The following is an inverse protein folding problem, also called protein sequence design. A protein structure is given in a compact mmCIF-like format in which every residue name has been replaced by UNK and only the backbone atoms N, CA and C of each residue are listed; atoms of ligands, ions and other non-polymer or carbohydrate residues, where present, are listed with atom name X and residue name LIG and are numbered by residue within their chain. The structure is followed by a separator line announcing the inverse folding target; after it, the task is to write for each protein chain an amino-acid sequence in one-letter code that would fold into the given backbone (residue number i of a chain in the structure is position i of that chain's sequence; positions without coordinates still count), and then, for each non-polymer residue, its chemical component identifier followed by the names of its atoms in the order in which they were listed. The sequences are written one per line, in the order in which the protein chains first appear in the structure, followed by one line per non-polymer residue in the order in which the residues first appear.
data_IF_993768218580
#
_entry.id   IF_993768218580
#
_cell.length_a   1.000
_cell.length_b   1.000
_cell.length_c   1.000
_cell.angle_alpha   90.00
_cell.angle_beta   90.00
_cell.angle_gamma   90.00
#
_symmetry.space_group_name_H-M   'P 1'
#
loop_
_entity.id
_entity.type
_entity.pdbx_description
1 polymer ?
#
# COMPACT_ATOMS: atom_id res chain seq x y z
N UNK A 1 -31.55 21.95 -1.68
CA UNK A 1 -30.35 22.18 -2.43
C UNK A 1 -29.31 21.03 -2.15
N UNK A 2 -29.19 19.91 -2.79
CA UNK A 2 -28.49 18.73 -2.93
C UNK A 2 -26.97 19.37 -2.56
N UNK A 3 -26.22 19.15 -1.77
CA UNK A 3 -25.16 19.40 -1.83
C UNK A 3 -24.07 18.23 -1.98
N UNK A 4 -24.03 17.93 -3.01
CA UNK A 4 -22.95 17.35 -3.61
C UNK A 4 -22.14 17.95 -3.52
N UNK A 5 -21.11 17.91 -1.97
CA UNK A 5 -19.37 17.61 -1.91
C UNK A 5 -18.80 16.63 -2.86
N UNK A 6 -18.37 17.32 -4.05
CA UNK A 6 -17.78 16.74 -4.35
C UNK A 6 -16.29 16.38 -3.62
N UNK A 7 -16.54 14.61 -3.18
CA UNK A 7 -15.76 13.93 -2.57
C UNK A 7 -14.47 13.95 -3.15
N UNK A 8 -13.20 15.09 -2.93
CA UNK A 8 -11.99 14.35 -4.02
C UNK A 8 -11.35 13.27 -3.06
N UNK A 9 -11.53 12.30 -4.20
CA UNK A 9 -11.46 11.56 -4.41
C UNK A 9 -10.03 10.84 -3.27
N UNK A 10 -10.00 10.67 -2.26
CA UNK A 10 -8.94 10.61 -0.85
C UNK A 10 -7.91 9.16 -1.43
N UNK A 11 -6.75 9.65 -2.01
CA UNK A 11 -5.98 8.69 -2.58
C UNK A 11 -5.00 8.25 -1.29
N UNK A 12 -5.15 7.04 -0.84
CA UNK A 12 -4.51 6.36 0.30
C UNK A 12 -2.85 5.59 -0.85
N UNK A 13 -1.56 6.12 -0.92
CA UNK A 13 -0.55 5.75 -1.37
C UNK A 13 0.12 5.43 -0.76
N UNK A 14 0.53 4.18 -0.45
CA UNK A 14 1.74 3.00 -0.11
C UNK A 14 2.55 3.63 -0.96
N UNK A 15 3.98 3.84 -0.77
CA UNK A 15 5.18 4.08 -1.32
C UNK A 15 6.13 3.01 -0.20
N UNK A 16 6.44 2.00 -0.96
CA UNK A 16 7.40 1.21 -0.98
C UNK A 16 8.89 1.07 -1.60
N UNK A 17 10.28 0.94 -1.09
CA UNK A 17 11.62 1.12 -1.57
C UNK A 17 12.03 0.11 -0.65
N UNK A 18 13.05 -0.68 -1.79
CA UNK A 18 13.89 -2.15 -0.93
C UNK A 18 15.29 -1.69 -1.38
N UNK A 19 16.73 -1.95 -0.82
CA UNK A 19 17.58 -2.00 -1.53
C UNK A 19 17.95 -3.55 -2.58
N UNK A 20 19.14 -3.60 -3.24
CA UNK A 20 19.28 -4.99 -3.65
C UNK A 20 20.82 -5.25 -3.22
N UNK A 21 20.89 -6.21 -2.17
CA UNK A 21 22.31 -6.65 -1.87
C UNK A 21 22.68 -7.76 -2.81
N UNK A 22 22.32 -7.79 -4.06
CA UNK A 22 22.94 -8.87 -5.06
C UNK A 22 21.90 -9.78 -5.27
N UNK A 23 20.77 -10.50 -4.69
CA UNK A 23 19.94 -11.93 -4.39
C UNK A 23 18.89 -12.21 -4.88
N UNK A 24 18.20 -11.69 -6.01
CA UNK A 24 17.46 -11.31 -6.92
C UNK A 24 16.08 -11.18 -5.77
N UNK A 25 16.25 -10.73 -4.46
CA UNK A 25 15.00 -10.37 -3.84
C UNK A 25 14.20 -9.38 -4.30
N UNK A 26 12.16 -9.60 -4.15
CA UNK A 26 11.61 -9.38 -4.40
C UNK A 26 10.30 -8.83 -3.37
N UNK A 27 10.13 -7.74 -3.53
CA UNK A 27 9.18 -6.79 -2.53
C UNK A 27 7.59 -6.90 -3.32
N UNK A 28 6.83 -7.32 -2.50
CA UNK A 28 5.22 -7.02 -2.94
C UNK A 28 4.56 -6.17 -1.47
N UNK A 29 3.48 -5.57 -1.92
CA UNK A 29 2.77 -5.21 -0.94
C UNK A 29 1.03 -5.89 -1.03
N UNK A 30 0.54 -5.93 0.07
CA UNK A 30 -1.01 -6.05 0.01
C UNK A 30 -1.70 -4.96 1.01
N UNK A 31 -2.50 -4.11 0.63
CA UNK A 31 -3.42 -3.45 1.40
C UNK A 31 -4.88 -4.15 1.41
N UNK A 32 -4.99 -4.06 2.74
CA UNK A 32 -6.68 -4.45 3.37
C UNK A 32 -7.29 -3.78 4.01
N UNK A 33 -8.74 -3.77 4.22
CA UNK A 33 -9.67 -2.75 4.76
C UNK A 33 -10.45 -3.57 5.75
N UNK A 34 -10.21 -3.13 6.87
CA UNK A 34 -11.22 -3.32 8.22
C UNK A 34 -12.41 -3.70 8.12
N UNK A 35 -13.05 -4.43 7.93
CA UNK A 35 -14.77 -4.46 7.84
C UNK A 35 -15.10 -4.75 9.20
N UNK A 36 -16.49 -4.06 9.26
CA UNK A 36 -17.42 -4.65 10.41
C UNK A 36 -17.35 -6.37 10.83
N UNK A 37 -17.12 -6.54 12.47
CA UNK A 37 -16.88 -8.10 12.76
C UNK A 37 -15.22 -8.39 13.06
N UNK A 38 -14.19 -7.63 12.99
CA UNK A 38 -12.77 -7.67 12.92
C UNK A 38 -12.28 -8.26 11.79
N UNK A 39 -12.78 -8.41 10.58
CA UNK A 39 -12.20 -9.32 9.05
C UNK A 39 -11.58 -7.99 8.57
N UNK A 40 -10.29 -7.99 8.13
CA UNK A 40 -9.55 -7.86 6.68
C UNK A 40 -9.96 -8.07 5.94
N UNK A 41 -10.41 -7.58 4.76
CA UNK A 41 -10.59 -7.59 3.39
C UNK A 41 -9.67 -7.14 2.06
N UNK A 42 -9.07 -7.71 1.85
CA UNK A 42 -7.59 -6.90 0.78
C UNK A 42 -8.25 -6.43 -0.34
N UNK A 43 -8.04 -5.16 -0.36
CA UNK A 43 -8.64 -4.16 -1.47
C UNK A 43 -7.37 -3.52 -2.33
N UNK A 44 -6.13 -4.01 -2.42
CA UNK A 44 -5.46 -4.13 -3.27
C UNK A 44 -3.96 -4.80 -3.00
N UNK A 45 -3.52 -5.99 -3.89
CA UNK A 45 -2.61 -6.64 -4.57
C UNK A 45 -1.54 -5.71 -4.88
N UNK A 46 -0.11 -6.31 -4.86
CA UNK A 46 1.04 -5.45 -5.76
C UNK A 46 1.61 -6.94 -5.92
N UNK A 47 2.21 -6.25 -6.88
CA UNK A 47 2.80 -7.48 -7.42
C UNK A 47 4.01 -7.53 -6.88
N UNK A 48 5.09 -8.42 -7.07
CA UNK A 48 6.17 -9.01 -6.75
C UNK A 48 7.22 -8.80 -8.01
N UNK A 49 7.59 -7.36 -7.55
CA UNK A 49 8.59 -6.45 -7.98
C UNK A 49 10.30 -6.65 -7.75
N UNK A 50 11.04 -6.48 -8.35
CA UNK A 50 12.40 -6.63 -8.15
C UNK A 50 12.94 -5.87 -7.20
N UNK A 51 13.57 -5.85 -6.29
CA UNK A 51 14.28 -5.17 -4.81
C UNK A 51 15.60 -4.10 -5.65
N UNK A 52 15.37 -3.11 -6.38
CA UNK A 52 16.51 -2.75 -6.80
C UNK A 52 16.63 -1.17 -6.54
N UNK A 53 16.44 -0.45 -5.43
CA UNK A 53 16.27 0.45 -4.61
C UNK A 53 15.14 1.61 -5.77
N UNK A 54 14.51 1.17 -6.34
CA UNK A 54 13.22 2.14 -6.76
C UNK A 54 12.32 2.00 -6.04
N UNK A 55 11.25 3.06 -5.58
CA UNK A 55 10.15 3.06 -5.69
C UNK A 55 8.80 2.42 -5.90
N UNK A 56 8.07 1.44 -4.95
CA UNK A 56 7.16 0.68 -5.68
C UNK A 56 5.65 1.41 -5.23
N UNK A 57 4.61 1.29 -5.88
CA UNK A 57 3.34 2.31 -5.29
C UNK A 57 2.34 1.31 -5.30
N UNK A 58 1.70 1.35 -4.51
CA UNK A 58 0.24 0.82 -3.70
C UNK A 58 -0.69 1.68 -3.79
N UNK A 59 -1.78 2.03 -4.74
CA UNK A 59 -2.41 3.47 -4.42
C UNK A 59 -4.47 2.55 -4.38
N UNK A 60 -4.93 3.14 -3.50
CA UNK A 60 -6.08 2.84 -3.63
C UNK A 60 -7.04 4.22 -3.40
N UNK A 61 -7.87 3.94 -4.45
CA UNK A 61 -8.74 4.92 -5.07
C UNK A 61 -9.89 5.19 -4.41
N UNK A 62 -11.11 6.29 -3.67
CA UNK A 62 -11.49 6.46 -2.63
C UNK A 62 -11.82 5.50 -1.33
N UNK A 63 -10.81 5.82 -0.37
CA UNK A 63 -10.21 5.50 0.84
C UNK A 63 -11.40 5.81 1.68
N UNK A 64 -12.05 4.81 2.31
CA UNK A 64 -13.11 5.77 3.30
C UNK A 64 -12.62 6.21 4.62
N UNK A 65 -13.29 7.64 4.73
CA UNK A 65 -13.12 8.44 6.26
C UNK A 65 -13.51 7.55 6.63
N UNK A 66 -12.66 7.10 8.91
CA UNK A 66 -12.84 6.59 9.47
C UNK A 66 -12.87 4.56 9.32
N UNK A 67 -12.01 4.55 8.92
CA UNK A 67 -11.94 3.27 8.26
C UNK A 67 -10.02 2.96 8.14
N UNK A 68 -10.01 1.91 9.15
CA UNK A 68 -8.50 1.19 9.12
C UNK A 68 -8.33 0.88 7.87
N UNK A 69 -6.90 0.65 7.54
CA UNK A 69 -6.45 0.31 6.37
C UNK A 69 -4.97 -0.38 7.34
N UNK A 70 -4.85 -1.94 6.57
CA UNK A 70 -3.75 -2.68 7.24
C UNK A 70 -3.07 -2.33 5.99
N UNK A 71 -1.57 -2.58 6.51
CA UNK A 71 -0.25 -2.78 4.42
C UNK A 71 0.43 -3.74 5.36
N UNK A 72 0.67 -4.69 4.28
CA UNK A 72 1.48 -6.02 4.50
C UNK A 72 2.58 -5.60 3.29
N UNK A 73 3.81 -5.63 3.85
CA UNK A 73 5.01 -5.60 2.93
C UNK A 73 5.87 -6.75 3.21
N UNK A 74 6.39 -7.57 2.01
CA UNK A 74 6.62 -8.83 1.99
C UNK A 74 7.76 -8.76 1.16
N UNK A 75 8.94 -9.38 2.09
CA UNK A 75 10.71 -9.25 1.11
C UNK A 75 10.45 -10.69 0.86
N UNK A 76 10.87 -11.50 -0.41
CA UNK A 76 10.98 -12.88 -0.86
C UNK A 76 12.13 -12.54 -1.16
N UNK A 77 13.34 -13.77 -0.13
CA UNK A 77 14.90 -13.31 -0.38
C UNK A 77 15.46 -13.48 0.92
N UNK A 78 16.58 -12.57 0.77
CA UNK A 78 17.61 -12.57 2.17
C UNK A 78 17.30 -11.71 3.21
N UNK A 79 17.74 -10.85 3.71
CA UNK A 79 17.71 -9.89 4.62
C UNK A 79 17.95 -8.38 4.08
N UNK A 80 16.90 -7.45 4.01
CA UNK A 80 17.75 -6.61 3.22
C UNK A 80 16.93 -5.34 4.04
N UNK A 81 17.25 -3.95 4.13
CA UNK A 81 16.79 -2.48 4.19
C UNK A 81 15.57 -2.27 3.29
N UNK A 82 14.60 -2.33 4.09
CA UNK A 82 13.63 -1.39 3.15
C UNK A 82 12.64 -0.19 3.55
N UNK A 83 12.80 0.39 3.22
CA UNK A 83 11.89 2.22 3.76
C UNK A 83 10.27 2.04 3.24
N UNK A 84 9.95 2.60 3.73
CA UNK A 84 7.96 2.24 3.57
C UNK A 84 7.67 4.07 4.17
N UNK A 85 6.57 4.39 3.44
CA UNK A 85 5.65 5.41 3.89
C UNK A 85 4.63 5.61 3.40
N UNK A 86 3.64 6.49 3.91
CA UNK A 86 2.26 6.68 3.33
C UNK A 86 1.77 8.43 3.25
N UNK A 87 1.44 8.05 1.68
CA UNK A 87 0.72 8.93 0.89
C UNK A 87 -0.81 9.64 1.07
N UNK A 88 -1.67 10.70 1.69
CA UNK A 88 -2.72 11.04 1.44
C UNK A 88 -2.60 11.89 0.76
N UNK A 89 -3.34 11.90 -0.52
CA UNK A 89 -3.68 12.83 -1.22
C UNK A 89 -5.61 13.21 -1.42
N UNK A 90 -6.00 14.19 -1.08
CA UNK A 90 -7.64 14.81 -1.22
C UNK A 90 -7.33 16.19 -0.94
#
# INVERSE_FOLDING_TARGET
MLNIALARAKVFQLVARCWNGGDKTRMYFTIWEHKSGGIYKSVKYGRKLPCNGKPQYGRIYNAKIGTRYRVSIQLAGKRHTAEAWLQNYG
#
